data_IF_850265882122
#
_entry.id   IF_850265882122
#
_cell.length_a   1.000
_cell.length_b   1.000
_cell.length_c   1.000
_cell.angle_alpha   90.00
_cell.angle_beta   90.00
_cell.angle_gamma   90.00
#
_symmetry.space_group_name_H-M   'P 1'
#
loop_
_entity.id
_entity.type
_entity.pdbx_description
1 polymer ?
#
# COMPACT_ATOMS: atom_id res chain seq x y z
N UNK A 1 -7.96 17.53 44.51
CA UNK A 1 -8.13 16.53 43.41
C UNK A 1 -8.07 16.91 41.63
N UNK A 2 -8.49 17.76 40.92
CA UNK A 2 -8.62 18.45 39.74
C UNK A 2 -7.19 18.20 38.82
N UNK A 3 -6.54 18.96 39.82
CA UNK A 3 -5.10 19.15 39.05
C UNK A 3 -4.05 17.51 38.52
N UNK A 4 -4.59 16.71 39.49
CA UNK A 4 -4.07 15.51 39.13
C UNK A 4 -4.67 14.48 38.08
N UNK A 5 -6.08 15.07 38.04
CA UNK A 5 -6.78 14.39 36.77
C UNK A 5 -5.80 15.01 35.51
N UNK A 6 -6.26 16.69 35.27
CA UNK A 6 -5.29 16.79 34.13
C UNK A 6 -4.14 16.41 33.90
N UNK A 7 -3.28 16.26 34.66
CA UNK A 7 -1.82 15.85 34.06
C UNK A 7 -1.83 14.06 33.64
N UNK A 8 -2.79 13.29 33.99
CA UNK A 8 -3.16 12.50 33.33
C UNK A 8 -3.42 12.22 31.96
N UNK A 9 -4.52 13.16 32.01
CA UNK A 9 -5.24 13.21 30.48
C UNK A 9 -4.32 13.59 29.33
N UNK A 10 -3.12 14.89 29.77
CA UNK A 10 -2.28 14.99 28.86
C UNK A 10 -1.36 14.11 28.74
N UNK A 11 -0.65 13.28 29.79
CA UNK A 11 0.03 12.51 29.51
C UNK A 11 -0.72 10.87 28.20
N UNK A 12 -1.45 10.73 28.92
CA UNK A 12 -2.55 9.90 27.99
C UNK A 12 -2.38 10.72 26.13
N UNK A 13 -2.50 11.86 26.39
CA UNK A 13 -3.07 12.58 24.87
C UNK A 13 -1.70 12.41 24.43
N UNK A 14 -0.47 12.87 24.89
CA UNK A 14 0.82 12.47 24.34
C UNK A 14 1.45 11.02 24.16
N UNK A 15 1.25 9.85 25.17
CA UNK A 15 1.02 8.53 24.66
C UNK A 15 0.37 8.39 23.32
N UNK A 16 -0.52 8.88 23.02
CA UNK A 16 -1.36 8.57 21.76
C UNK A 16 -1.02 9.34 20.60
N UNK A 17 -0.63 10.27 20.96
CA UNK A 17 0.21 10.78 19.47
C UNK A 17 1.09 10.74 19.17
N UNK A 18 2.14 10.00 19.89
CA UNK A 18 3.48 8.65 19.66
C UNK A 18 2.97 7.96 19.19
N UNK A 19 2.01 7.06 19.83
CA UNK A 19 1.55 5.50 18.93
C UNK A 19 0.85 6.01 17.81
N UNK A 20 0.45 6.97 17.60
CA UNK A 20 -0.17 6.93 16.08
C UNK A 20 1.14 8.18 15.53
N UNK A 21 1.58 8.47 15.41
CA UNK A 21 2.99 8.73 15.17
C UNK A 21 3.70 7.68 14.70
N UNK A 22 3.82 6.74 15.07
CA UNK A 22 4.76 5.62 14.96
C UNK A 22 4.07 4.28 14.10
N UNK A 23 2.66 4.38 14.40
CA UNK A 23 1.73 3.55 13.39
C UNK A 23 1.67 4.64 12.29
N UNK A 24 2.07 5.89 11.68
CA UNK A 24 2.28 6.24 10.42
C UNK A 24 3.67 5.78 9.97
N UNK A 25 4.59 6.11 10.64
CA UNK A 25 6.16 5.51 10.12
C UNK A 25 6.22 3.99 9.65
N UNK A 26 5.23 3.18 10.46
CA UNK A 26 5.60 1.70 10.16
C UNK A 26 4.57 1.58 9.02
N UNK A 27 3.23 2.22 8.98
CA UNK A 27 2.32 2.04 7.93
C UNK A 27 3.62 2.48 6.36
N UNK A 28 4.09 3.97 6.54
CA UNK A 28 4.43 4.05 5.30
C UNK A 28 5.69 3.20 5.00
N UNK A 29 6.72 3.05 5.83
CA UNK A 29 7.61 2.40 6.21
C UNK A 29 7.25 1.03 5.29
N UNK A 30 6.29 0.09 5.67
CA UNK A 30 5.73 -1.32 5.06
C UNK A 30 5.20 -1.16 3.71
N UNK A 31 4.44 0.31 3.25
CA UNK A 31 3.55 0.61 2.23
C UNK A 31 4.78 0.36 1.25
N UNK A 32 6.57 0.93 1.34
CA UNK A 32 7.72 0.71 0.60
C UNK A 32 7.79 -0.38 0.14
N UNK A 33 8.04 -0.74 1.65
CA UNK A 33 8.59 -2.41 1.36
C UNK A 33 7.71 -3.61 0.64
N UNK A 34 6.48 -3.17 0.46
CA UNK A 34 5.17 -4.15 0.03
C UNK A 34 5.02 -3.49 -1.66
N UNK A 35 5.22 -2.44 -1.92
CA UNK A 35 5.14 -1.61 -3.19
C UNK A 35 6.65 -2.53 -4.11
N UNK A 36 7.87 -2.31 -3.38
CA UNK A 36 8.77 -3.42 -3.81
C UNK A 36 9.08 -4.52 -3.97
N UNK A 37 8.09 -5.40 -3.04
CA UNK A 37 7.61 -7.07 -3.28
C UNK A 37 6.94 -7.05 -4.55
N UNK A 38 5.78 -6.13 -4.87
CA UNK A 38 5.23 -6.21 -6.06
C UNK A 38 5.61 -5.84 -7.19
N UNK A 39 6.60 -5.25 -6.77
CA UNK A 39 7.42 -4.89 -8.29
C UNK A 39 8.41 -6.26 -8.89
N UNK A 40 9.02 -6.54 -8.03
CA UNK A 40 10.06 -7.76 -7.84
C UNK A 40 9.26 -8.86 -8.17
N UNK A 41 7.99 -9.12 -7.68
CA UNK A 41 7.48 -10.61 -8.18
C UNK A 41 6.67 -10.29 -9.14
N UNK A 42 6.19 -9.48 -9.54
CA UNK A 42 5.53 -9.41 -11.33
C UNK A 42 6.78 -9.12 -12.16
N UNK A 43 8.13 -8.92 -12.20
CA UNK A 43 9.12 -8.67 -13.10
C UNK A 43 9.81 -9.95 -13.10
N UNK A 44 9.93 -10.67 -12.08
CA UNK A 44 10.23 -12.48 -11.78
C UNK A 44 9.29 -13.14 -12.96
N UNK A 45 8.06 -13.07 -12.01
CA UNK A 45 7.03 -13.85 -13.02
C UNK A 45 7.20 -13.76 -14.64
N UNK A 46 6.76 -12.63 -14.86
CA UNK A 46 7.09 -12.00 -16.34
C UNK A 46 8.36 -12.61 -16.82
N UNK A 47 9.54 -12.41 -15.98
CA UNK A 47 10.92 -13.05 -17.07
C UNK A 47 10.80 -14.93 -16.69
N UNK A 48 10.07 -15.35 -15.71
CA UNK A 48 10.30 -17.20 -15.68
C UNK A 48 9.19 -17.55 -16.78
N UNK A 49 7.63 -17.09 -16.36
CA UNK A 49 6.68 -17.74 -17.35
C UNK A 49 6.35 -17.00 -18.70
N UNK A 50 6.44 -16.01 -18.78
CA UNK A 50 6.28 -15.07 -20.22
C UNK A 50 7.40 -15.39 -20.88
N UNK A 51 8.75 -14.90 -20.68
CA UNK A 51 9.82 -15.20 -21.66
C UNK A 51 10.42 -16.67 -21.98
N UNK A 52 9.75 -17.20 -20.84
CA UNK A 52 10.51 -18.87 -21.71
C UNK A 52 9.55 -19.89 -22.33
N UNK A 53 8.36 -18.55 -22.47
CA UNK A 53 6.91 -19.33 -23.27
C UNK A 53 7.13 -18.77 -24.74
N UNK A 54 7.94 -16.92 -24.80
CA UNK A 54 7.60 -16.62 -26.39
C UNK A 54 8.97 -16.34 -26.83
N UNK A 55 9.56 -17.22 -28.02
CA UNK A 55 10.50 -17.23 -28.75
C UNK A 55 11.16 -16.11 -29.42
N UNK A 56 10.66 -15.06 -29.63
CA UNK A 56 10.90 -13.70 -30.77
C UNK A 56 10.79 -12.28 -30.24
N UNK A 57 11.68 -11.44 -30.26
CA UNK A 57 11.84 -9.91 -29.98
C UNK A 57 11.23 -9.60 -28.61
N UNK A 58 11.86 -10.17 -27.95
CA UNK A 58 11.58 -10.63 -26.24
C UNK A 58 11.79 -9.38 -25.46
N UNK A 59 12.16 -9.02 -25.68
CA UNK A 59 11.99 -7.66 -24.54
C UNK A 59 11.07 -6.70 -24.68
N UNK A 60 10.44 -6.28 -25.85
CA UNK A 60 9.55 -4.87 -25.78
C UNK A 60 8.11 -5.84 -25.24
N UNK A 61 7.83 -7.05 -26.18
CA UNK A 61 6.83 -8.03 -25.62
C UNK A 61 6.91 -8.14 -24.08
N UNK A 62 8.19 -8.20 -23.63
CA UNK A 62 8.17 -8.45 -21.65
C UNK A 62 7.47 -7.30 -21.32
N UNK A 63 8.30 -6.09 -21.77
CA UNK A 63 7.89 -4.45 -20.93
C UNK A 63 6.20 -4.55 -21.21
N UNK A 64 5.67 -4.61 -22.17
CA UNK A 64 4.47 -4.70 -22.93
C UNK A 64 3.45 -5.02 -21.86
N UNK A 65 3.83 -6.43 -21.80
CA UNK A 65 3.10 -7.94 -20.68
C UNK A 65 3.11 -6.83 -19.15
N UNK A 66 4.43 -6.00 -18.78
CA UNK A 66 4.57 -5.56 -17.63
C UNK A 66 3.85 -4.46 -17.09
N UNK A 67 3.62 -3.95 -18.49
CA UNK A 67 3.12 -2.06 -18.24
C UNK A 67 1.35 -2.75 -18.32
N UNK A 68 0.93 -3.30 -19.09
CA UNK A 68 -0.70 -4.22 -18.80
C UNK A 68 -0.78 -4.67 -16.93
N UNK A 69 -0.01 -5.66 -17.13
CA UNK A 69 -0.43 -6.16 -16.12
C UNK A 69 -0.58 -5.14 -14.87
N UNK A 70 0.99 -4.03 -14.59
CA UNK A 70 0.73 -2.61 -13.54
C UNK A 70 -0.63 -2.08 -13.92
N UNK A 71 -0.82 -1.74 -14.90
CA UNK A 71 -2.07 -0.84 -14.95
C UNK A 71 -3.13 -1.53 -14.90
N UNK A 72 -3.79 -2.42 -15.03
CA UNK A 72 -4.80 -3.25 -14.17
C UNK A 72 -4.50 -3.37 -12.24
N UNK A 73 -3.56 -4.15 -12.15
CA UNK A 73 -3.35 -3.75 -10.70
C UNK A 73 -3.31 -2.62 -10.12
N UNK A 74 -2.84 -1.30 -11.06
CA UNK A 74 -3.13 0.00 -10.12
C UNK A 74 -4.33 0.49 -10.28
N UNK A 75 -5.35 0.15 -11.11
CA UNK A 75 -6.78 0.54 -11.51
C UNK A 75 -7.89 -0.47 -10.25
N UNK A 76 -7.81 -1.64 -10.31
CA UNK A 76 -8.53 -2.27 -9.11
C UNK A 76 -8.02 -2.04 -8.12
N UNK A 77 -6.38 -1.38 -7.55
CA UNK A 77 -6.22 -1.22 -6.15
C UNK A 77 -6.93 0.07 -5.83
N UNK A 78 -6.81 0.90 -6.77
CA UNK A 78 -7.84 2.20 -6.69
C UNK A 78 -9.05 2.17 -6.52
N UNK A 79 -9.63 1.96 -7.61
CA UNK A 79 -11.22 1.35 -7.27
C UNK A 79 -11.73 0.67 -6.01
N UNK A 80 -10.63 -0.18 -5.73
CA UNK A 80 -11.05 -0.92 -4.52
C UNK A 80 -11.44 0.07 -2.85
N UNK A 81 -9.80 0.75 -3.22
CA UNK A 81 -9.86 1.81 -2.46
C UNK A 81 -11.01 3.12 -2.64
N UNK A 82 -11.59 3.44 -3.63
CA UNK A 82 -11.92 4.34 -3.75
C UNK A 82 -13.53 3.85 -3.03
N UNK A 83 -14.31 2.13 -3.30
CA UNK A 83 -15.08 1.93 -2.17
C UNK A 83 -15.50 2.02 -0.97
N UNK A 84 -13.80 1.60 -0.58
CA UNK A 84 -13.36 1.48 0.85
C UNK A 84 -13.95 2.50 1.85
N UNK A 85 -13.22 4.06 0.74
CA UNK A 85 -13.54 5.44 1.59
C UNK A 85 -14.67 5.76 1.45
N UNK A 86 -16.02 5.14 0.02
CA UNK A 86 -16.92 5.72 0.34
C UNK A 86 -17.85 5.10 1.90
N UNK A 87 -17.41 3.77 1.77
CA UNK A 87 -18.08 3.16 2.58
C UNK A 87 -17.80 3.62 4.15
N UNK A 88 -16.73 3.96 4.63
CA UNK A 88 -16.33 4.54 5.76
C UNK A 88 -17.06 6.09 5.72
N UNK A 89 -16.83 6.84 4.88
CA UNK A 89 -17.96 7.96 4.68
C UNK A 89 -18.94 8.08 5.17
N UNK A 90 -20.04 7.15 4.17
CA UNK A 90 -21.19 6.61 4.69
C UNK A 90 -21.46 6.26 5.93
N UNK A 91 -20.80 5.62 6.82
CA UNK A 91 -21.08 5.02 7.90
C UNK A 91 -20.85 6.56 9.05
N UNK A 92 -20.21 7.55 8.89
CA UNK A 92 -19.91 8.90 9.60
C UNK A 92 -21.36 9.25 9.71
N UNK A 93 -22.02 9.38 8.93
CA UNK A 93 -23.39 10.33 8.74
C UNK A 93 -24.64 9.25 9.55
#
# INVERSE_FOLDING_TARGET
MEPIKKSKEEIRKYQLAVVKQMLKLATSGFGLVAALAWNELIKTFIKEYVRARISVGSEIISLAIYAIIVTVLAVLVTLQLSKLADKLEKKKD
#
